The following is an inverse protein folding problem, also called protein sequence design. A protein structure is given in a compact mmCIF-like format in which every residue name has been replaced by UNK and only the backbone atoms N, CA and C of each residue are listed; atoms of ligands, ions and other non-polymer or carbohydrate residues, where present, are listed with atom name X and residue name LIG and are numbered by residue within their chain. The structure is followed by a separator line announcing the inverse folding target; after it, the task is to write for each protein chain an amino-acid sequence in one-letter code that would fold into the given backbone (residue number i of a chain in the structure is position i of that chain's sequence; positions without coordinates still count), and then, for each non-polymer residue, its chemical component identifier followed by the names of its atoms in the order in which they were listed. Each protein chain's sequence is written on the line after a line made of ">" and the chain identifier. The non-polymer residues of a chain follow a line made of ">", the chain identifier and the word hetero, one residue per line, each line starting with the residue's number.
data_IF_476054532276
#
_entry.id   IF_476054532276
#
_cell.length_a   1.000
_cell.length_b   1.000
_cell.length_c   1.000
_cell.angle_alpha   90.00
_cell.angle_beta   90.00
_cell.angle_gamma   90.00
#
_symmetry.space_group_name_H-M   'P 1'
#
loop_
_entity.id
_entity.type
_entity.pdbx_description
1 polymer ?
#
# COMPACT_ATOMS: atom_id res chain seq x y z
N UNK A 1 15.85 18.78 27.06
CA UNK A 1 15.82 18.28 25.79
C UNK A 1 14.37 18.56 25.12
N UNK A 2 13.90 19.50 24.64
CA UNK A 2 12.08 19.84 23.86
C UNK A 2 12.32 19.05 22.60
N UNK A 3 11.63 17.57 22.72
CA UNK A 3 11.10 17.34 21.49
C UNK A 3 10.79 17.90 20.44
N UNK A 4 11.89 18.24 19.42
CA UNK A 4 10.59 19.48 18.48
C UNK A 4 9.41 18.38 18.31
N UNK A 5 8.52 19.19 17.47
CA UNK A 5 6.85 18.42 17.25
C UNK A 5 7.88 17.69 15.61
N UNK A 6 7.43 15.99 15.69
CA UNK A 6 7.43 16.02 14.21
C UNK A 6 7.26 16.59 13.28
N UNK A 7 8.03 17.07 12.66
CA UNK A 7 7.60 17.62 11.48
C UNK A 7 6.79 16.67 10.50
N UNK A 8 5.44 17.33 10.05
CA UNK A 8 3.84 16.59 10.36
C UNK A 8 4.51 15.59 8.88
N UNK A 9 4.06 14.58 8.81
CA UNK A 9 4.89 13.52 7.95
C UNK A 9 4.16 14.04 6.44
N UNK A 10 4.44 14.36 5.33
CA UNK A 10 3.78 14.19 4.67
C UNK A 10 2.05 13.54 4.51
N UNK A 11 0.98 13.68 4.14
CA UNK A 11 0.01 12.88 3.89
C UNK A 11 0.40 11.42 3.06
N UNK A 12 0.08 10.66 3.21
CA UNK A 12 0.08 9.61 2.25
C UNK A 12 -1.00 9.09 1.52
N UNK A 13 -1.33 8.65 0.58
CA UNK A 13 -2.09 8.24 0.03
C UNK A 13 -2.80 6.92 0.46
N UNK A 14 -3.56 6.69 0.72
CA UNK A 14 -4.68 5.39 1.22
C UNK A 14 -4.95 4.77 -0.35
N UNK A 15 -4.86 3.12 -0.80
CA UNK A 15 -5.46 2.86 -1.61
C UNK A 15 -6.02 1.43 -1.43
N UNK A 16 -7.68 1.36 -1.23
CA UNK A 16 -7.90 0.22 -0.99
C UNK A 16 -8.46 -1.13 -2.56
N UNK A 17 -8.26 -1.77 -2.37
CA UNK A 17 -8.74 -3.19 -3.48
C UNK A 17 -9.47 -3.65 -2.64
N UNK A 18 -11.03 -3.75 -3.44
CA UNK A 18 -11.98 -4.87 -2.99
C UNK A 18 -12.44 -5.68 -3.62
N UNK A 19 -12.22 -7.11 -3.74
CA UNK A 19 -12.82 -7.80 -4.75
C UNK A 19 -13.60 -9.12 -4.32
N UNK A 20 -15.01 -8.06 -4.09
CA UNK A 20 -16.22 -9.03 -3.82
C UNK A 20 -16.46 -10.36 -4.54
N UNK A 21 -15.96 -10.71 -5.40
CA UNK A 21 -17.05 -11.53 -6.51
C UNK A 21 -15.92 -12.78 -6.10
N UNK A 22 -16.77 -14.03 -6.65
CA UNK A 22 -16.35 -15.67 -6.97
C UNK A 22 -14.71 -15.82 -7.16
N UNK A 23 -14.35 -14.84 -8.08
CA UNK A 23 -13.07 -15.14 -9.44
C UNK A 23 -12.10 -14.25 -9.01
N UNK A 24 -11.25 -14.74 -9.38
CA UNK A 24 -9.83 -13.31 -8.90
C UNK A 24 -10.08 -12.01 -9.94
N UNK A 25 -10.14 -10.90 -9.49
CA UNK A 25 -9.96 -9.50 -10.20
C UNK A 25 -8.84 -9.03 -10.28
N UNK A 26 -8.47 -8.48 -11.56
CA UNK A 26 -7.36 -7.72 -11.73
C UNK A 26 -7.38 -6.20 -11.95
N UNK A 27 -6.88 -5.42 -10.65
CA UNK A 27 -6.90 -3.73 -10.93
C UNK A 27 -5.75 -3.20 -11.33
N UNK A 28 -6.26 -2.08 -11.71
CA UNK A 28 -4.92 -1.09 -12.48
C UNK A 28 -4.30 -0.37 -11.72
N UNK A 29 -3.24 -0.24 -10.91
CA UNK A 29 -2.96 0.56 -9.64
C UNK A 29 -2.67 2.33 -10.75
N UNK A 30 -2.82 3.23 -9.50
CA UNK A 30 -2.61 4.66 -10.00
C UNK A 30 -1.18 4.95 -9.62
N UNK A 31 -0.24 5.45 -10.82
CA UNK A 31 1.22 5.88 -11.30
C UNK A 31 1.67 6.44 -9.59
N UNK A 32 2.68 5.84 -8.89
CA UNK A 32 2.41 5.69 -7.25
C UNK A 32 3.62 4.43 -7.16
N UNK A 33 4.23 4.61 -5.98
CA UNK A 33 4.79 3.76 -5.25
C UNK A 33 3.86 3.24 -4.32
N UNK A 34 3.11 2.00 -4.26
CA UNK A 34 2.44 1.20 -3.26
C UNK A 34 2.67 0.64 -2.81
N UNK A 35 2.55 0.39 -1.39
CA UNK A 35 3.07 -0.46 -0.13
C UNK A 35 1.64 -1.55 0.52
N UNK A 36 1.90 -2.92 0.76
CA UNK A 36 0.80 -3.81 1.47
C UNK A 36 1.21 -3.51 2.69
N UNK A 37 -0.03 -2.70 3.51
CA UNK A 37 0.02 -2.83 4.82
C UNK A 37 -0.76 -3.56 5.48
N UNK A 38 -2.18 -4.38 4.88
CA UNK A 38 -3.62 -4.96 5.35
C UNK A 38 -3.46 -5.67 3.93
N UNK A 39 -3.39 -6.93 3.74
CA UNK A 39 -3.76 -8.19 2.78
C UNK A 39 -4.52 -9.68 3.67
N UNK A 40 -5.81 -9.32 3.49
CA UNK A 40 -6.79 -10.36 4.06
C UNK A 40 -6.67 -12.29 3.95
N UNK A 41 -6.33 -12.34 2.43
CA UNK A 41 -5.77 -13.39 2.05
C UNK A 41 -4.83 -14.58 3.06
N UNK A 42 -4.07 -13.73 3.77
CA UNK A 42 -3.34 -13.95 5.21
C UNK A 42 -3.86 -14.76 5.93
N UNK A 43 -5.24 -14.17 6.17
CA UNK A 43 -6.21 -14.70 7.50
C UNK A 43 -5.18 -14.59 9.02
N UNK A 44 -4.21 -14.27 8.96
CA UNK A 44 -3.32 -14.16 10.24
C UNK A 44 -3.86 -12.99 11.14
N UNK A 45 -4.70 -12.23 10.70
CA UNK A 45 -5.11 -11.06 11.33
C UNK A 45 -3.87 -9.49 12.06
N UNK A 46 -3.14 -9.83 11.23
CA UNK A 46 -1.55 -8.59 11.23
C UNK A 46 -1.83 -7.94 10.13
N UNK A 47 -1.00 -7.05 10.48
CA UNK A 47 -0.54 -5.78 9.05
C UNK A 47 0.08 -6.92 8.32
N UNK A 48 0.23 -6.31 6.85
CA UNK A 48 1.48 -7.27 5.96
C UNK A 48 2.63 -6.69 6.25
N UNK A 49 3.49 -7.65 6.05
CA UNK A 49 5.00 -7.32 6.31
C UNK A 49 5.24 -6.20 5.30
N UNK A 50 5.84 -4.96 5.92
CA UNK A 50 6.81 -3.72 4.67
C UNK A 50 7.49 -4.76 3.83
N UNK A 51 7.32 -4.56 2.43
CA UNK A 51 8.27 -5.04 1.47
C UNK A 51 9.61 -4.30 1.52
N UNK A 52 10.66 -5.19 1.18
CA UNK A 52 11.63 -3.94 0.57
C UNK A 52 11.76 -3.12 -0.38
N UNK A 53 11.40 -2.01 0.15
CA UNK A 53 10.61 -1.00 -1.18
C UNK A 53 11.32 -1.21 -2.84
N UNK A 54 10.16 -1.66 -3.04
CA UNK A 54 9.95 -1.23 -4.59
C UNK A 54 8.80 -1.21 -5.26
N UNK A 55 8.29 0.14 -6.36
CA UNK A 55 7.03 -0.13 -7.23
C UNK A 55 7.20 1.11 -7.80
N UNK A 56 7.52 0.81 -9.03
CA UNK A 56 7.51 2.04 -10.38
C UNK A 56 6.72 2.27 -10.96
N UNK A 57 5.82 3.12 -11.42
CA UNK A 57 4.90 2.67 -12.73
C UNK A 57 3.61 2.03 -12.88
N UNK A 58 2.45 2.05 -13.16
CA UNK A 58 1.24 1.28 -12.69
C UNK A 58 1.58 -0.19 -12.77
N UNK A 59 0.97 -0.64 -11.79
CA UNK A 59 1.62 -1.91 -11.73
C UNK A 59 -0.13 -2.65 -11.60
N UNK A 60 0.06 -3.62 -12.71
CA UNK A 60 -1.68 -4.76 -12.06
C UNK A 60 -0.61 -5.21 -11.30
N UNK A 61 -2.46 -5.47 -9.97
CA UNK A 61 -2.58 -6.16 -8.87
C UNK A 61 -3.57 -7.28 -9.30
N UNK A 62 -3.43 -8.36 -9.36
CA UNK A 62 -4.59 -9.94 -9.38
C UNK A 62 -5.02 -9.89 -7.58
N UNK A 63 -5.85 -9.21 -7.54
CA UNK A 63 -6.58 -10.15 -6.03
C UNK A 63 -7.57 -10.95 -6.00
N UNK A 64 -7.33 -12.31 -5.33
CA UNK A 64 -7.57 -13.20 -5.15
C UNK A 64 -9.70 -12.82 -4.67
N UNK A 65 -10.60 -14.22 -5.18
CA UNK A 65 -11.74 -13.79 -4.81
C UNK A 65 -11.64 -13.56 -3.25
N UNK A 66 -13.25 -12.79 -3.11
CA UNK A 66 -13.22 -12.13 -1.82
C UNK A 66 -12.40 -12.26 -0.79
N UNK A 67 -11.91 -11.29 -1.41
CA UNK A 67 -10.20 -10.69 -0.49
C UNK A 67 -10.25 -9.04 -0.66
N UNK A 68 -9.57 -8.63 0.02
CA UNK A 68 -9.15 -7.18 0.77
C UNK A 68 -7.93 -7.07 1.04
N UNK A 69 -7.12 -5.68 0.00
CA UNK A 69 -6.12 -5.43 0.11
C UNK A 69 -5.95 -3.72 0.07
N UNK A 70 -4.89 -3.39 1.49
CA UNK A 70 -5.50 -2.06 2.12
C UNK A 70 -3.31 -1.77 1.61
N UNK A 71 -3.16 -0.58 0.76
CA UNK A 71 -2.23 -0.02 0.17
C UNK A 71 -1.78 1.13 0.43
N UNK A 72 -0.36 1.46 1.24
CA UNK A 72 0.02 3.24 1.17
C UNK A 72 0.52 3.50 0.12
N UNK A 73 0.79 4.54 -0.13
CA UNK A 73 2.02 5.48 -1.17
C UNK A 73 3.06 5.79 0.00
N UNK A 74 3.96 5.54 -1.01
CA UNK A 74 5.36 5.46 -0.16
C UNK A 74 5.60 7.28 0.05
N UNK A 75 6.08 7.52 0.81
CA UNK A 75 6.58 8.97 1.26
C UNK A 75 8.35 9.07 0.06
N UNK A 76 7.83 9.41 -0.85
CA UNK A 76 8.57 9.43 -1.73
C UNK A 76 9.82 10.65 -0.92
N UNK A 77 11.41 10.22 -0.46
CA UNK A 77 12.15 10.62 0.27
C UNK A 77 12.70 11.43 -0.96
N UNK A 78 13.00 12.78 -1.56
CA UNK A 78 13.16 13.43 -1.78
C UNK A 78 14.82 13.60 -0.96
N UNK A 79 15.69 12.69 -1.31
CA UNK A 79 16.71 13.22 -0.64
C UNK A 79 17.33 14.22 -1.74
N UNK A 80 17.01 15.60 -1.63
CA UNK A 80 18.10 16.71 -1.94
C UNK A 80 19.66 16.02 -1.88
N UNK A 81 19.99 16.55 -3.20
CA UNK A 81 21.28 16.60 -3.36
C UNK A 81 22.30 16.98 -2.97
#
# INVERSE_FOLDING_TARGET
>A
ATSSPDAAAPARSVLLLINPVAEACRFRLPAGEWSAVFDSVRADGRPAPQPPGHATNPVEHTLPARAVLVLLESAQHHQES
#
